data_IF_501271867662
#
_entry.id   IF_501271867662
#
_cell.length_a   1.000
_cell.length_b   1.000
_cell.length_c   1.000
_cell.angle_alpha   90.00
_cell.angle_beta   90.00
_cell.angle_gamma   90.00
#
_symmetry.space_group_name_H-M   'P 1'
#
loop_
_entity.id
_entity.type
_entity.pdbx_description
1 polymer ?
#
# COMPACT_ATOMS: atom_id res chain seq x y z
N UNK A 1 -29.58 -23.35 -61.94
CA UNK A 1 -28.57 -23.06 -62.01
C UNK A 1 -28.62 -21.80 -61.81
N UNK A 2 -27.59 -21.37 -60.43
CA UNK A 2 -26.79 -19.97 -59.63
C UNK A 2 -28.39 -18.99 -59.65
N UNK A 3 -28.11 -18.49 -58.15
CA UNK A 3 -26.60 -18.03 -57.14
C UNK A 3 -27.70 -17.02 -56.02
N UNK A 4 -27.71 -17.67 -55.12
CA UNK A 4 -27.41 -15.94 -53.95
C UNK A 4 -28.27 -14.85 -54.37
N UNK A 5 -29.05 -14.36 -53.09
CA UNK A 5 -29.10 -13.42 -51.81
C UNK A 5 -30.00 -12.66 -51.45
N UNK A 6 -31.16 -12.58 -50.37
CA UNK A 6 -31.10 -13.13 -48.66
C UNK A 6 -30.66 -11.77 -48.51
N UNK A 7 -31.97 -11.20 -47.36
CA UNK A 7 -31.98 -10.41 -46.09
C UNK A 7 -33.04 -10.21 -45.59
N UNK A 8 -33.27 -10.71 -44.95
CA UNK A 8 -34.90 -10.30 -44.11
C UNK A 8 -34.79 -10.55 -43.01
N UNK A 9 -35.01 -9.44 -41.86
CA UNK A 9 -34.46 -8.69 -40.66
C UNK A 9 -34.77 -9.47 -39.62
N UNK A 10 -33.91 -8.99 -38.68
CA UNK A 10 -34.16 -9.43 -37.27
C UNK A 10 -33.94 -7.74 -36.31
N UNK A 11 -34.62 -8.16 -35.48
CA UNK A 11 -34.91 -7.13 -34.38
C UNK A 11 -33.92 -7.12 -33.50
N UNK A 12 -33.29 -5.85 -33.84
CA UNK A 12 -32.64 -5.25 -32.15
C UNK A 12 -33.28 -5.46 -31.34
N UNK A 13 -32.87 -5.97 -30.41
CA UNK A 13 -32.96 -6.86 -29.42
C UNK A 13 -32.23 -5.70 -28.35
N UNK A 14 -32.68 -4.43 -27.39
CA UNK A 14 -31.89 -3.44 -26.83
C UNK A 14 -30.80 -3.77 -25.67
N UNK A 15 -29.92 -3.60 -25.69
CA UNK A 15 -28.90 -4.29 -24.90
C UNK A 15 -28.94 -3.80 -23.42
N UNK A 16 -28.57 -4.96 -23.08
CA UNK A 16 -28.67 -4.41 -21.24
C UNK A 16 -28.17 -3.40 -21.24
N UNK A 17 -28.21 -2.70 -19.76
CA UNK A 17 -27.45 -1.54 -19.52
C UNK A 17 -26.16 -2.36 -18.61
N UNK A 18 -24.98 -2.06 -19.22
CA UNK A 18 -23.95 -2.62 -18.26
C UNK A 18 -23.44 -1.41 -17.24
N UNK A 19 -23.79 -2.49 -15.75
CA UNK A 19 -23.89 -1.18 -14.89
C UNK A 19 -22.25 -0.73 -14.97
N UNK A 20 -22.21 0.48 -14.34
CA UNK A 20 -21.43 1.42 -14.46
C UNK A 20 -20.25 1.13 -13.48
N UNK A 21 -20.43 -0.05 -12.67
CA UNK A 21 -19.42 -0.60 -11.31
C UNK A 21 -18.23 -1.21 -11.82
N UNK A 22 -16.98 -0.58 -11.33
CA UNK A 22 -15.31 -1.09 -11.85
C UNK A 22 -15.59 -2.48 -10.96
N UNK A 23 -14.69 -3.21 -11.63
CA UNK A 23 -14.26 -4.15 -11.14
C UNK A 23 -14.41 -3.99 -9.43
N UNK A 24 -14.93 -5.34 -8.83
CA UNK A 24 -14.40 -5.24 -6.99
C UNK A 24 -13.18 -6.28 -6.89
N UNK A 25 -11.96 -5.44 -6.56
CA UNK A 25 -10.63 -6.08 -6.01
C UNK A 25 -10.74 -5.78 -4.50
N UNK A 26 -10.51 -7.37 -3.98
CA UNK A 26 -10.61 -7.49 -2.89
C UNK A 26 -8.59 -7.46 -2.48
N UNK A 27 -8.64 -6.81 -1.00
CA UNK A 27 -7.68 -6.14 -0.22
C UNK A 27 -7.39 -6.79 0.99
N UNK A 28 -6.34 -7.53 1.08
CA UNK A 28 -5.39 -7.83 2.94
C UNK A 28 -4.41 -6.71 3.03
N UNK A 29 -5.50 -6.27 4.13
CA UNK A 29 -4.30 -5.45 4.93
C UNK A 29 -3.64 -5.71 6.39
N UNK A 30 -2.32 -5.77 5.66
CA UNK A 30 -1.29 -6.23 7.19
C UNK A 30 -0.72 -4.38 7.95
N UNK A 31 -1.27 -4.29 8.99
CA UNK A 31 -1.41 -3.35 10.04
C UNK A 31 -2.77 -2.08 9.85
N UNK A 32 -3.15 -2.11 11.21
CA UNK A 32 -4.10 -1.12 11.26
C UNK A 32 -3.89 0.11 12.66
N UNK A 33 -2.52 0.58 12.39
CA UNK A 33 -2.36 1.54 12.92
C UNK A 33 -2.81 2.95 12.09
N UNK A 34 -2.24 4.00 12.29
CA UNK A 34 -2.45 5.49 11.48
C UNK A 34 -2.88 5.26 10.09
N UNK A 35 -1.86 4.66 9.47
CA UNK A 35 -1.83 4.33 8.25
C UNK A 35 -2.33 3.63 7.91
N UNK A 36 -2.61 2.42 8.25
CA UNK A 36 -3.72 1.43 7.96
C UNK A 36 -5.11 2.05 8.04
N UNK A 37 -5.30 2.32 9.09
CA UNK A 37 -6.62 3.45 9.18
C UNK A 37 -6.97 4.21 7.89
N UNK A 38 -6.06 5.46 7.84
CA UNK A 38 -6.38 6.56 6.66
C UNK A 38 -6.47 5.49 5.27
N UNK A 39 -5.80 4.39 5.04
CA UNK A 39 -5.91 3.42 4.04
C UNK A 39 -6.91 3.14 3.62
N UNK A 40 -7.50 2.71 5.07
CA UNK A 40 -9.48 2.20 4.55
C UNK A 40 -10.42 3.51 4.66
N UNK A 41 -9.98 4.34 5.01
CA UNK A 41 -11.04 5.62 4.92
C UNK A 41 -10.90 6.41 3.67
N UNK A 42 -9.80 6.31 3.00
CA UNK A 42 -9.49 6.42 1.85
C UNK A 42 -9.95 5.89 1.04
N UNK A 43 -10.21 4.51 0.87
CA UNK A 43 -10.57 3.95 -0.46
C UNK A 43 -11.95 3.53 0.24
N UNK A 44 -12.35 3.72 0.80
CA UNK A 44 -14.19 4.14 0.92
C UNK A 44 -14.44 5.22 1.04
N UNK A 45 -14.04 6.53 1.02
CA UNK A 45 -13.76 8.06 0.36
C UNK A 45 -14.01 7.99 -1.33
N UNK A 46 -12.99 7.63 -1.96
CA UNK A 46 -12.19 7.61 -3.28
C UNK A 46 -13.01 5.72 -3.61
N UNK A 47 -13.24 5.01 -3.76
CA UNK A 47 -13.82 4.03 -4.79
C UNK A 47 -14.56 4.18 -5.51
N UNK A 48 -15.67 4.94 -5.31
CA UNK A 48 -16.64 5.60 -6.72
C UNK A 48 -15.52 6.01 -7.73
N UNK A 49 -14.80 7.29 -7.43
CA UNK A 49 -14.04 7.91 -7.59
C UNK A 49 -13.04 6.72 -8.87
N UNK A 50 -12.41 5.41 -8.16
CA UNK A 50 -11.45 4.70 -8.44
C UNK A 50 -11.99 4.01 -9.49
N UNK A 51 -13.54 3.19 -9.30
CA UNK A 51 -14.38 2.61 -10.20
C UNK A 51 -14.77 3.29 -11.65
N UNK A 52 -14.75 5.05 -11.39
CA UNK A 52 -15.27 5.51 -12.49
C UNK A 52 -13.65 6.16 -13.47
N UNK A 53 -12.61 5.87 -12.74
CA UNK A 53 -11.37 6.76 -13.44
C UNK A 53 -11.07 5.45 -14.29
N UNK A 54 -10.49 4.51 -13.13
CA UNK A 54 -9.77 3.17 -13.75
C UNK A 54 -10.34 1.89 -13.64
N UNK A 55 -12.32 1.65 -13.89
CA UNK A 55 -12.47 0.52 -13.63
C UNK A 55 -12.31 -0.61 -13.02
N UNK A 56 -11.87 0.19 -11.48
CA UNK A 56 -11.34 -0.85 -10.45
C UNK A 56 -11.87 -0.08 -9.32
N UNK A 57 -12.61 -1.05 -8.16
CA UNK A 57 -12.84 -0.77 -6.83
C UNK A 57 -12.31 -1.52 -5.89
N UNK A 58 -11.22 -1.27 -5.15
CA UNK A 58 -10.57 -2.02 -4.12
C UNK A 58 -11.27 -1.93 -2.85
N UNK A 59 -11.48 -2.60 -2.29
CA UNK A 59 -12.01 -3.32 -1.01
C UNK A 59 -11.49 -4.09 -0.05
N UNK A 60 -11.05 -3.80 1.04
CA UNK A 60 -10.44 -4.25 2.52
C UNK A 60 -11.11 -5.65 2.68
N UNK A 61 -10.69 -6.93 2.57
CA UNK A 61 -11.52 -8.07 2.78
C UNK A 61 -11.13 -8.75 3.94
N UNK A 62 -9.74 -8.42 4.30
CA UNK A 62 -9.79 -8.91 5.61
C UNK A 62 -8.28 -7.56 6.25
N UNK A 63 -8.31 -7.40 7.73
CA UNK A 63 -7.17 -6.76 7.99
C UNK A 63 -6.27 -7.55 9.14
N UNK A 64 -5.47 -7.97 9.07
CA UNK A 64 -4.83 -8.69 9.94
C UNK A 64 -3.29 -7.63 10.94
N UNK A 65 -3.60 -8.18 11.83
CA UNK A 65 -2.48 -7.82 12.90
C UNK A 65 -1.00 -9.08 13.19
N UNK A 66 -0.10 -8.74 14.43
CA UNK A 66 0.46 -10.00 14.95
C UNK A 66 0.04 -11.18 14.91
N UNK A 67 -1.11 -11.30 15.66
CA UNK A 67 -1.38 -12.11 16.17
C UNK A 67 -3.14 -12.48 15.78
N UNK A 68 -3.59 -11.37 15.45
CA UNK A 68 -5.18 -11.74 15.23
C UNK A 68 -5.40 -11.00 14.19
N UNK A 69 -6.94 -11.03 13.58
CA UNK A 69 -7.28 -10.55 12.39
C UNK A 69 -8.36 -10.76 12.43
N UNK A 70 -9.64 -9.47 11.58
CA UNK A 70 -10.88 -9.85 11.15
C UNK A 70 -11.15 -9.41 10.13
N UNK A 71 -12.46 -9.31 9.65
CA UNK A 71 -12.81 -8.84 8.50
C UNK A 71 -13.88 -7.63 8.64
N UNK A 72 -13.73 -7.20 7.50
CA UNK A 72 -14.58 -5.95 7.63
C UNK A 72 -16.07 -6.05 7.87
N UNK A 73 -17.02 -4.97 8.00
CA UNK A 73 -18.44 -5.42 8.43
C UNK A 73 -18.70 -4.68 7.00
N UNK A 74 -20.40 -5.19 7.14
CA UNK A 74 -20.87 -5.10 5.72
C UNK A 74 -20.71 -3.89 5.18
N UNK A 75 -20.77 -2.64 5.55
CA UNK A 75 -20.36 -1.13 5.48
C UNK A 75 -18.61 -1.11 5.02
N UNK A 76 -18.20 -1.71 5.61
CA UNK A 76 -16.89 -1.69 5.02
C UNK A 76 -16.26 -1.24 6.13
N UNK A 77 -16.52 -0.89 7.30
CA UNK A 77 -15.96 -0.07 8.54
C UNK A 77 -15.06 -1.81 9.34
N UNK A 78 -14.18 -1.30 10.10
CA UNK A 78 -13.10 -2.14 11.09
C UNK A 78 -13.63 -2.62 12.16
N UNK A 79 -14.25 -3.95 12.43
CA UNK A 79 -14.51 -3.79 13.87
C UNK A 79 -13.67 -3.54 15.48
N UNK A 80 -13.85 -3.03 16.35
CA UNK A 80 -13.04 -3.38 17.29
C UNK A 80 -11.90 -4.40 17.43
N UNK A 81 -10.92 -3.89 18.28
CA UNK A 81 -9.80 -4.78 18.58
C UNK A 81 -10.24 -6.06 19.40
N UNK A 82 -11.20 -6.13 20.21
CA UNK A 82 -11.71 -7.05 20.99
C UNK A 82 -12.69 -8.07 20.07
N UNK A 83 -13.02 -8.02 18.99
CA UNK A 83 -13.86 -8.60 18.06
C UNK A 83 -13.33 -9.36 17.03
N UNK A 84 -11.85 -9.30 17.12
CA UNK A 84 -10.85 -10.12 15.99
C UNK A 84 -10.14 -11.39 16.49
N UNK A 85 -10.38 -12.04 15.31
CA UNK A 85 -10.18 -13.66 15.70
C UNK A 85 -8.84 -13.81 15.54
N UNK A 86 -8.04 -14.76 15.99
CA UNK A 86 -6.72 -15.18 16.07
C UNK A 86 -6.06 -15.32 14.73
N UNK A 87 -4.76 -14.76 14.76
CA UNK A 87 -4.77 -14.48 13.05
C UNK A 87 -4.21 -16.15 12.68
N UNK A 88 -4.43 -16.15 11.63
CA UNK A 88 -4.89 -17.51 10.40
C UNK A 88 -3.43 -17.34 9.45
N UNK A 89 -3.24 -18.83 9.51
CA UNK A 89 -2.10 -19.07 8.14
C UNK A 89 -2.15 -17.94 7.11
N UNK A 90 -1.52 -17.15 6.20
CA UNK A 90 -1.93 -15.78 5.38
C UNK A 90 -2.41 -16.34 4.32
N UNK A 91 -2.07 -17.14 3.58
CA UNK A 91 -2.21 -18.19 2.68
C UNK A 91 -3.52 -18.32 2.66
N UNK A 92 -4.08 -18.98 4.04
CA UNK A 92 -5.42 -19.36 4.25
C UNK A 92 -6.40 -18.16 4.64
N UNK A 93 -5.95 -16.89 4.73
CA UNK A 93 -6.38 -15.48 4.36
C UNK A 93 -6.68 -15.00 2.35
N UNK A 94 -5.78 -15.27 1.78
CA UNK A 94 -5.77 -15.41 0.82
C UNK A 94 -6.99 -15.89 -0.30
N UNK A 95 -6.93 -17.13 0.34
CA UNK A 95 -7.66 -18.20 -0.15
C UNK A 95 -8.79 -17.65 0.28
N UNK A 96 -9.41 -17.58 1.50
CA UNK A 96 -10.97 -17.10 1.94
C UNK A 96 -10.78 -15.37 1.21
N UNK A 97 -10.56 -15.09 0.77
CA UNK A 97 -10.84 -13.46 0.56
C UNK A 97 -11.39 -13.34 -0.98
N UNK A 98 -10.08 -14.60 -1.88
CA UNK A 98 -9.63 -13.87 -3.19
C UNK A 98 -9.16 -12.95 -3.98
N UNK A 99 -8.36 -12.39 -2.51
CA UNK A 99 -7.43 -11.23 -2.45
C UNK A 99 -6.35 -11.51 -3.76
N UNK A 100 -6.12 -10.22 -4.26
CA UNK A 100 -5.15 -9.92 -5.44
C UNK A 100 -4.38 -8.74 -5.18
N UNK A 101 -4.67 -8.32 -3.95
CA UNK A 101 -3.45 -7.12 -3.78
C UNK A 101 -3.58 -7.90 -2.08
N UNK A 102 -2.19 -7.25 -1.52
CA UNK A 102 -1.89 -7.45 -0.30
C UNK A 102 -1.19 -6.24 0.00
N UNK A 103 -1.22 -5.11 1.50
CA UNK A 103 -1.21 -4.27 1.62
C UNK A 103 -0.67 -4.19 3.05
N UNK A 104 0.58 -3.59 2.73
CA UNK A 104 1.65 -3.55 4.24
C UNK A 104 1.70 -2.30 4.72
N UNK A 105 0.95 -2.26 5.67
CA UNK A 105 1.16 -0.65 6.53
C UNK A 105 1.42 -0.96 8.13
N UNK A 106 2.65 -2.14 8.23
CA UNK A 106 3.35 -2.30 9.50
C UNK A 106 4.75 -1.62 9.82
N UNK A 107 4.34 -1.15 11.50
CA UNK A 107 5.68 -0.64 12.21
C UNK A 107 6.75 -1.20 11.14
N UNK A 108 8.17 -0.39 10.71
CA UNK A 108 9.55 -0.44 10.43
C UNK A 108 10.17 -0.73 11.60
N UNK A 109 10.70 -1.88 12.12
CA UNK A 109 11.01 -2.42 12.96
C UNK A 109 12.70 -3.96 12.37
N UNK A 110 13.27 -3.91 13.35
CA UNK A 110 14.17 -4.95 13.05
C UNK A 110 13.32 -6.30 13.32
N UNK A 111 12.55 -6.38 14.57
CA UNK A 111 12.10 -7.52 14.92
C UNK A 111 10.71 -8.00 13.97
N UNK A 112 10.06 -7.02 13.19
CA UNK A 112 9.59 -7.38 11.79
C UNK A 112 9.49 -7.53 10.88
N UNK A 113 10.73 -7.38 10.22
CA UNK A 113 11.42 -7.43 8.76
C UNK A 113 11.41 -8.67 8.49
N UNK A 114 11.51 -9.32 8.96
CA UNK A 114 11.95 -10.86 8.55
C UNK A 114 10.28 -11.28 8.20
N UNK A 115 9.86 -10.74 9.39
CA UNK A 115 7.86 -11.97 8.89
C UNK A 115 7.47 -10.81 7.81
N UNK A 116 7.60 -9.35 7.88
CA UNK A 116 7.00 -9.12 6.43
C UNK A 116 7.71 -9.44 5.33
N UNK A 117 9.20 -9.57 4.89
CA UNK A 117 9.75 -9.99 3.82
C UNK A 117 8.66 -11.46 3.79
N UNK A 118 8.77 -12.56 4.28
CA UNK A 118 8.46 -13.47 4.28
C UNK A 118 6.80 -13.38 3.66
N UNK A 119 5.91 -12.43 4.25
CA UNK A 119 4.70 -12.40 4.18
C UNK A 119 4.74 -11.89 2.90
N UNK A 120 5.41 -11.24 2.23
CA UNK A 120 5.75 -10.65 0.90
C UNK A 120 5.80 -11.59 -0.12
N UNK A 121 6.71 -12.59 0.41
CA UNK A 121 7.24 -13.07 -0.72
C UNK A 121 5.88 -14.55 -1.23
N UNK A 122 5.46 -14.70 -0.04
CA UNK A 122 4.08 -15.47 0.06
C UNK A 122 3.26 -15.08 -0.93
N UNK A 123 2.75 -14.10 -0.62
CA UNK A 123 1.86 -13.28 -1.71
C UNK A 123 2.38 -13.00 -2.95
N UNK A 124 3.64 -12.38 -3.59
CA UNK A 124 3.98 -12.70 -4.49
C UNK A 124 4.27 -13.69 -5.75
N UNK A 125 4.72 -14.57 -5.20
CA UNK A 125 5.01 -15.98 -5.17
C UNK A 125 3.32 -16.85 -5.82
N UNK A 126 2.29 -16.41 -5.30
CA UNK A 126 0.97 -16.61 -5.78
C UNK A 126 0.53 -15.54 -6.77
N UNK A 127 0.94 -14.78 -6.84
CA UNK A 127 0.61 -13.78 -8.27
C UNK A 127 -0.06 -12.67 -7.87
N UNK A 128 -0.07 -12.61 -6.30
CA UNK A 128 -0.77 -11.48 -5.54
C UNK A 128 0.25 -10.32 -5.38
N UNK A 129 -0.59 -8.61 -6.28
CA UNK A 129 0.30 -8.00 -5.98
C UNK A 129 0.69 -7.56 -4.70
N UNK A 130 2.14 -7.28 -4.53
CA UNK A 130 2.13 -6.39 -3.00
C UNK A 130 2.45 -4.57 -3.01
N UNK A 131 1.56 -3.58 -2.12
CA UNK A 131 1.83 -2.57 -1.91
C UNK A 131 2.33 -2.42 -0.21
N UNK A 132 3.45 -1.66 -0.38
CA UNK A 132 3.66 -1.77 1.15
C UNK A 132 4.18 -0.08 1.19
N UNK A 133 3.91 0.33 2.37
CA UNK A 133 4.45 1.51 3.25
C UNK A 133 5.14 0.90 4.04
N UNK A 134 5.62 0.05 4.52
CA UNK A 134 6.85 -0.66 5.46
C UNK A 134 7.94 -0.91 4.78
N UNK A 135 9.38 0.00 5.39
CA UNK A 135 10.12 -0.10 4.51
C UNK A 135 11.56 -0.75 4.93
N UNK A 136 11.56 -1.88 6.27
CA UNK A 136 12.28 -2.57 7.01
C UNK A 136 12.90 -3.28 6.08
N UNK A 137 12.18 -4.24 4.99
CA UNK A 137 12.08 -5.70 4.72
C UNK A 137 12.77 -5.14 2.91
N UNK A 138 12.51 -4.25 2.72
CA UNK A 138 12.70 -3.72 1.21
C UNK A 138 14.33 -3.14 1.19
N UNK A 139 14.79 -2.88 2.47
CA UNK A 139 16.16 -2.74 2.37
C UNK A 139 17.14 -3.93 2.53
N UNK A 140 16.73 -4.89 2.83
CA UNK A 140 17.58 -6.43 2.89
C UNK A 140 16.58 -7.04 1.96
N UNK A 141 15.86 -7.11 1.49
CA UNK A 141 15.33 -8.53 0.70
C UNK A 141 14.38 -8.00 -0.23
N UNK A 142 15.17 -6.47 -1.18
CA UNK A 142 15.10 -6.15 -2.21
C UNK A 142 14.70 -6.92 -3.64
N UNK A 143 15.84 -7.85 -3.94
CA UNK A 143 15.79 -8.65 -4.82
C UNK A 143 15.35 -9.79 -4.62
N UNK A 144 15.07 -10.49 -3.96
CA UNK A 144 14.12 -11.87 -3.59
C UNK A 144 12.41 -10.72 -4.00
N UNK A 145 12.25 -9.77 -3.27
CA UNK A 145 10.61 -9.48 -3.54
C UNK A 145 11.06 -9.13 -4.88
N UNK A 146 12.01 -8.44 -5.47
CA UNK A 146 11.77 -7.99 -7.22
C UNK A 146 11.48 -9.75 -7.57
N UNK A 147 12.18 -10.69 -7.90
CA UNK A 147 12.41 -11.63 -8.68
C UNK A 147 11.26 -12.48 -8.39
N UNK A 148 10.78 -12.56 -6.89
CA UNK A 148 9.37 -13.56 -6.87
C UNK A 148 8.52 -12.59 -7.68
N UNK A 149 8.48 -11.52 -7.32
CA UNK A 149 7.06 -10.37 -8.23
C UNK A 149 7.31 -10.96 -9.78
N UNK A 150 8.41 -11.03 -10.25
CA UNK A 150 8.57 -11.64 -11.47
C UNK A 150 8.44 -12.64 -11.83
N UNK A 151 8.83 -13.58 -11.03
CA UNK A 151 8.36 -15.19 -11.41
C UNK A 151 6.53 -15.01 -10.84
N UNK A 152 5.97 -14.79 -10.22
CA UNK A 152 4.66 -14.99 -9.82
C UNK A 152 3.65 -14.07 -10.55
N UNK A 153 4.60 -13.22 -11.84
CA UNK A 153 3.46 -12.21 -12.49
C UNK A 153 2.92 -11.39 -11.97
N UNK A 154 3.30 -11.21 -10.53
CA UNK A 154 2.69 -10.08 -9.97
C UNK A 154 3.65 -8.58 -9.97
N UNK A 155 3.43 -7.92 -9.13
CA UNK A 155 3.95 -6.27 -8.68
C UNK A 155 3.47 -5.74 -7.30
N UNK A 156 5.27 -5.81 -7.18
CA UNK A 156 5.35 -4.87 -6.07
C UNK A 156 5.68 -3.10 -6.25
N UNK A 157 5.12 -2.65 -5.21
CA UNK A 157 5.10 -1.10 -5.35
C UNK A 157 5.18 -0.41 -3.97
N UNK A 158 6.08 0.35 -3.83
CA UNK A 158 6.68 0.67 -2.72
C UNK A 158 6.59 2.06 -2.44
N UNK A 159 6.08 3.22 -3.02
CA UNK A 159 5.49 4.71 -3.04
C UNK A 159 5.42 5.02 -1.75
N UNK A 160 4.67 4.10 -0.60
CA UNK A 160 4.21 4.16 0.53
C UNK A 160 5.33 4.23 2.00
N UNK A 161 6.70 3.93 0.77
CA UNK A 161 7.89 3.50 1.89
C UNK A 161 8.97 4.48 1.29
N UNK A 162 9.15 5.39 0.17
CA UNK A 162 9.76 6.36 -0.25
C UNK A 162 9.27 7.74 -0.36
N UNK A 163 9.65 8.70 0.98
CA UNK A 163 9.08 9.77 0.95
C UNK A 163 7.75 10.28 1.25
N UNK A 164 7.11 9.49 1.94
CA UNK A 164 5.34 9.72 2.09
C UNK A 164 4.75 9.53 1.41
N UNK A 165 4.24 11.13 0.70
CA UNK A 165 3.58 11.64 -0.03
C UNK A 165 4.17 12.16 -1.69
N UNK A 166 5.47 12.06 -2.01
CA UNK A 166 6.12 12.11 -2.42
C UNK A 166 6.56 10.85 -3.21
N UNK A 167 6.06 10.95 -4.79
CA UNK A 167 6.24 10.02 -6.14
C UNK A 167 7.50 9.25 -6.10
N UNK A 168 8.51 9.53 -5.39
CA UNK A 168 10.10 8.86 -5.29
C UNK A 168 10.77 7.56 -5.81
N UNK A 169 9.48 6.29 -5.30
CA UNK A 169 9.69 5.31 -5.80
C UNK A 169 9.23 4.95 -6.77
N UNK A 170 7.93 5.69 -7.30
CA UNK A 170 7.86 5.81 -8.72
C UNK A 170 8.11 6.53 -10.04
N UNK A 171 8.38 7.61 -9.72
CA UNK A 171 9.57 8.58 -10.78
C UNK A 171 10.67 7.84 -11.11
N UNK A 172 11.66 6.90 -10.06
CA UNK A 172 12.52 6.32 -10.40
C UNK A 172 12.21 4.78 -11.43
N UNK A 173 11.08 4.21 -11.19
CA UNK A 173 10.72 3.02 -11.80
C UNK A 173 9.88 3.38 -13.10
N UNK A 174 9.67 4.69 -13.31
CA UNK A 174 8.58 5.03 -14.52
C UNK A 174 9.86 6.55 -15.09
N UNK A 175 9.85 7.24 -14.72
CA UNK A 175 9.93 8.28 -15.56
C UNK A 175 11.17 8.81 -15.66
N UNK A 176 12.53 7.90 -15.17
CA UNK A 176 13.88 8.26 -15.04
C UNK A 176 14.26 6.76 -15.73
N UNK A 177 13.08 5.52 -16.30
CA UNK A 177 13.71 4.78 -17.05
C UNK A 177 14.15 5.65 -18.72
N UNK A 178 15.55 5.21 -18.65
CA UNK A 178 15.93 5.74 -20.07
C UNK A 178 16.70 7.13 -19.81
N UNK A 179 17.07 7.66 -18.35
CA UNK A 179 17.35 8.95 -18.23
C UNK A 179 18.78 8.20 -17.62
N UNK A 180 20.29 8.51 -18.09
CA UNK A 180 21.58 8.53 -17.40
C UNK A 180 21.20 9.80 -15.68
N UNK A 181 20.45 9.15 -14.87
CA UNK A 181 20.27 9.62 -13.83
C UNK A 181 21.39 8.94 -12.56
N UNK A 182 23.01 9.98 -12.50
CA UNK A 182 23.95 9.74 -11.86
C UNK A 182 24.17 10.04 -10.23
N UNK A 183 22.64 10.86 -9.97
CA UNK A 183 23.22 11.39 -8.63
C UNK A 183 21.64 11.83 -7.57
N UNK A 184 20.82 11.34 -7.26
CA UNK A 184 19.70 11.45 -5.82
C UNK A 184 20.42 12.16 -4.87
N UNK A 185 19.64 13.58 -4.63
CA UNK A 185 19.64 13.77 -3.16
C UNK A 185 18.56 14.52 -2.61
N UNK A 186 18.39 13.48 -1.62
CA UNK A 186 17.07 13.71 -0.35
C UNK A 186 17.07 14.80 0.87
N UNK A 187 16.58 14.76 1.85
CA UNK A 187 15.98 15.15 2.56
C UNK A 187 14.80 14.35 2.96
N UNK A 188 14.48 12.92 3.38
CA UNK A 188 13.36 12.46 3.35
C UNK A 188 13.31 12.09 4.67
N UNK A 189 13.90 12.49 5.54
CA UNK A 189 13.00 12.77 7.26
C UNK A 189 12.72 13.85 7.48
N UNK A 190 11.38 13.95 7.72
CA UNK A 190 10.42 14.99 8.13
C UNK A 190 10.71 15.26 9.16
N UNK A 191 11.21 14.85 10.37
CA UNK A 191 11.73 15.28 11.67
C UNK A 191 12.81 15.80 11.89
N UNK A 192 13.81 15.23 11.30
CA UNK A 192 15.33 16.05 10.97
C UNK A 192 15.26 17.07 10.49
N UNK A 193 14.32 17.28 9.14
CA UNK A 193 14.20 18.32 8.22
C UNK A 193 13.55 19.61 8.92
N UNK A 194 12.51 19.24 10.10
CA UNK A 194 11.92 20.18 10.68
C UNK A 194 12.52 20.50 11.85
N UNK A 195 13.72 20.04 12.74
CA UNK A 195 14.15 20.30 13.72
C UNK A 195 15.47 20.80 13.01
N UNK A 196 15.90 20.59 12.23
CA UNK A 196 17.05 21.75 11.37
C UNK A 196 16.60 22.95 11.17
N UNK A 197 15.42 22.86 10.42
CA UNK A 197 14.74 24.40 10.33
C UNK A 197 14.51 25.52 11.50
N UNK A 198 14.02 24.55 12.53
CA UNK A 198 13.94 25.32 14.10
C UNK A 198 15.30 25.56 14.66
N UNK A 199 16.39 24.94 14.47
CA UNK A 199 17.95 25.54 14.81
C UNK A 199 18.66 26.61 14.09
N UNK A 200 18.09 26.52 12.40
CA UNK A 200 18.49 27.59 11.83
C UNK A 200 17.72 29.05 11.83
N UNK A 201 16.47 28.85 12.50
CA UNK A 201 15.51 29.92 13.16
C UNK A 201 16.51 30.57 14.23
N UNK A 202 17.64 29.76 14.80
CA UNK A 202 17.83 30.17 16.20
C UNK A 202 17.55 29.33 17.60
N UNK A 203 16.65 28.41 17.14
CA UNK A 203 16.34 27.98 18.37
C UNK A 203 17.21 26.89 18.97
N UNK A 204 17.22 26.57 20.07
CA UNK A 204 18.46 25.52 20.58
C UNK A 204 17.72 24.00 20.42
N UNK A 205 18.32 22.68 20.41
CA UNK A 205 18.05 21.43 19.86
C UNK A 205 16.78 20.70 20.53
N UNK A 206 16.98 21.26 21.91
CA UNK A 206 16.08 20.98 22.80
C UNK A 206 14.39 21.58 22.62
N UNK A 207 14.74 22.99 22.29
CA UNK A 207 13.67 23.54 21.93
C UNK A 207 12.68 23.23 20.97
N UNK A 208 13.59 22.63 19.59
CA UNK A 208 13.40 22.30 18.39
C UNK A 208 12.21 21.00 18.23
N UNK A 209 13.26 19.91 19.57
CA UNK A 209 12.51 18.50 19.64
C UNK A 209 11.10 18.61 20.25
N UNK A 210 11.38 19.14 20.95
CA UNK A 210 10.02 19.68 21.94
C UNK A 210 9.05 20.50 21.11
N UNK A 211 9.09 21.32 19.91
CA UNK A 211 8.28 22.05 19.43
C UNK A 211 7.61 20.54 17.90
N UNK A 212 8.98 20.09 17.75
CA UNK A 212 8.41 18.70 16.91
C UNK A 212 7.87 17.70 17.29
N UNK A 213 7.92 17.21 18.80
CA UNK A 213 6.86 16.33 19.36
C UNK A 213 5.13 17.32 19.88
N UNK A 214 5.14 18.42 19.94
CA UNK A 214 3.97 19.07 20.21
C UNK A 214 3.23 19.11 19.46
N UNK A 215 3.68 18.83 17.96
CA UNK A 215 3.16 19.07 16.68
C UNK A 215 2.95 17.66 16.20
N UNK A 216 3.54 16.35 17.02
CA UNK A 216 3.40 15.48 16.65
C UNK A 216 3.87 14.39 15.55
N UNK A 217 5.25 15.81 15.13
CA UNK A 217 5.59 15.48 14.17
C UNK A 217 7.15 14.21 14.59
N UNK A 218 7.42 14.29 15.86
CA UNK A 218 8.19 13.63 16.17
C UNK A 218 7.72 12.57 17.39
N UNK A 219 8.06 11.50 17.04
CA UNK A 219 7.80 10.55 18.36
C UNK A 219 8.38 10.59 19.86
N UNK A 220 8.07 9.88 20.96
CA UNK A 220 8.33 10.05 22.25
C UNK A 220 9.77 9.98 22.35
N UNK A 221 10.44 8.83 21.72
CA UNK A 221 12.15 8.81 21.38
C UNK A 221 12.03 9.08 19.63
N UNK A 222 12.72 9.95 19.49
CA UNK A 222 13.04 10.74 18.06
C UNK A 222 14.69 10.12 17.58
N UNK A 223 15.32 8.63 18.29
CA UNK A 223 16.46 9.00 18.24
C UNK A 223 16.51 8.40 16.48
N UNK A 224 15.89 7.94 15.93
CA UNK A 224 16.13 6.92 14.78
C UNK A 224 15.70 8.12 13.72
N UNK A 225 15.30 9.40 14.26
CA UNK A 225 15.41 10.30 13.08
C UNK A 225 16.30 11.21 12.98
N UNK A 226 16.92 11.25 14.35
CA UNK A 226 18.13 11.98 14.41
C UNK A 226 19.34 11.67 14.55
N UNK A 227 19.23 10.43 14.39
CA UNK A 227 20.39 9.83 14.07
C UNK A 227 21.17 9.24 12.76
N UNK A 228 19.78 9.58 12.06
CA UNK A 228 19.71 9.38 9.83
C UNK A 228 19.50 8.06 10.04
N UNK A 229 19.57 6.94 10.73
CA UNK A 229 18.84 5.92 10.56
C UNK A 229 17.63 5.12 9.77
N UNK A 230 16.37 6.42 10.04
CA UNK A 230 15.17 6.41 8.75
C UNK A 230 15.47 7.18 7.69
N UNK A 231 16.86 7.45 7.33
CA UNK A 231 16.92 8.29 6.29
C UNK A 231 18.27 7.42 5.00
#
# INVERSE_FOLDING_TARGET
MNELTGVTGATRTTGATETTGGTTTAVVLAGYGPVGQAFVDRLARDGEALARRHGVRPRVAAVRASAAQCRPDVDGSVPPRSRWDPARPLDETFDRTGARVFVQAVPSSPGLRERAAEEALAALRRGIHVVTATKSHLLTHWRELDAAARAGGSMIRISGATGAALPAGDLSRTSLRGLDCRTIRACPNGTATFVLDRLAEGDTLGDAIRAARLRGIAEADPSADLSGDDA
#
